data_IF_079787999339
#
_entry.id   IF_079787999339
#
_cell.length_a   1.000
_cell.length_b   1.000
_cell.length_c   1.000
_cell.angle_alpha   90.00
_cell.angle_beta   90.00
_cell.angle_gamma   90.00
#
_symmetry.space_group_name_H-M   'P 1'
#
loop_
_entity.id
_entity.type
_entity.pdbx_description
1 polymer ?
#
# COMPACT_ATOMS: atom_id res chain seq x y z
N UNK A 1 -42.90 34.03 8.50
CA UNK A 1 -43.25 32.85 8.01
C UNK A 1 -42.50 31.40 8.22
N UNK A 2 -43.39 30.77 9.06
CA UNK A 2 -42.57 29.69 9.18
C UNK A 2 -41.79 28.49 8.48
N UNK A 3 -40.61 27.61 8.85
CA UNK A 3 -40.17 26.41 9.14
C UNK A 3 -40.38 25.28 7.85
N UNK A 4 -39.64 24.74 7.13
CA UNK A 4 -39.59 23.58 7.44
C UNK A 4 -38.30 23.08 5.92
N UNK A 5 -37.22 22.74 6.22
CA UNK A 5 -36.59 21.17 7.73
C UNK A 5 -36.68 20.01 6.42
N UNK A 6 -35.35 19.94 6.12
CA UNK A 6 -35.18 18.48 5.74
C UNK A 6 -33.97 17.56 6.71
N UNK A 7 -33.76 16.90 7.50
CA UNK A 7 -33.17 16.80 8.26
C UNK A 7 -32.16 15.38 6.78
N UNK A 8 -31.17 15.56 6.87
CA UNK A 8 -30.09 14.50 6.31
C UNK A 8 -29.85 13.20 7.27
N UNK A 9 -30.44 12.12 7.01
CA UNK A 9 -29.94 11.13 8.02
C UNK A 9 -28.88 10.27 7.66
N UNK A 10 -28.29 10.67 9.00
CA UNK A 10 -26.77 10.05 9.01
C UNK A 10 -26.98 8.69 9.71
N UNK A 11 -26.38 7.72 8.38
CA UNK A 11 -26.66 6.28 8.83
C UNK A 11 -25.46 5.95 9.70
N UNK A 12 -25.32 6.01 10.91
CA UNK A 12 -24.38 5.84 11.43
C UNK A 12 -24.40 3.84 12.03
N UNK A 13 -23.30 3.19 11.33
CA UNK A 13 -23.08 1.62 11.50
C UNK A 13 -22.27 1.78 12.92
N UNK A 14 -23.13 1.17 13.66
CA UNK A 14 -22.59 0.89 14.40
C UNK A 14 -21.84 -0.80 14.60
N UNK A 15 -20.77 -1.00 14.74
CA UNK A 15 -20.03 -1.75 14.80
C UNK A 15 -19.67 -2.47 16.16
N UNK A 16 -21.08 -2.97 16.50
CA UNK A 16 -21.16 -4.28 17.45
C UNK A 16 -19.76 -5.79 17.61
N UNK A 17 -18.34 -5.14 18.24
CA UNK A 17 -17.64 -6.36 18.17
C UNK A 17 -18.58 -7.11 19.29
N UNK A 18 -18.54 -8.78 19.11
CA UNK A 18 -18.75 -9.09 19.82
C UNK A 18 -17.54 -9.16 21.20
N UNK A 19 -17.94 -9.01 22.24
CA UNK A 19 -17.38 -9.09 23.72
C UNK A 19 -16.65 -11.21 23.81
N UNK A 20 -15.63 -11.69 23.60
CA UNK A 20 -15.26 -12.53 23.59
C UNK A 20 -15.80 -12.86 25.63
N UNK A 21 -16.41 -13.12 25.89
CA UNK A 21 -16.44 -13.75 27.58
C UNK A 21 -15.05 -14.46 27.92
N UNK A 22 -14.31 -14.02 28.25
CA UNK A 22 -13.00 -14.90 28.80
C UNK A 22 -13.63 -15.42 30.25
N UNK A 23 -14.58 -16.57 30.56
CA UNK A 23 -14.48 -17.43 31.53
C UNK A 23 -13.41 -17.24 32.42
N UNK A 24 -13.58 -16.24 33.59
CA UNK A 24 -12.36 -16.91 34.52
C UNK A 24 -12.97 -18.22 35.63
N UNK A 25 -12.01 -19.36 35.29
CA UNK A 25 -11.84 -20.54 36.20
C UNK A 25 -10.92 -20.25 36.85
N UNK A 26 -11.31 -19.84 38.20
CA UNK A 26 -10.77 -19.98 39.92
C UNK A 26 -11.04 -21.42 40.32
N UNK A 27 -9.88 -22.57 40.29
CA UNK A 27 -9.85 -23.39 40.52
C UNK A 27 -8.62 -23.55 41.48
N UNK A 28 -8.96 -23.06 42.57
CA UNK A 28 -7.94 -23.42 43.96
C UNK A 28 -8.10 -24.38 44.82
N UNK A 29 -7.32 -25.60 44.44
CA UNK A 29 -7.03 -26.28 45.80
C UNK A 29 -5.58 -26.87 46.68
N UNK A 30 -5.67 -27.07 47.12
CA UNK A 30 -4.61 -27.84 47.53
C UNK A 30 -2.92 -27.62 47.99
N UNK A 31 -3.03 -26.82 49.35
CA UNK A 31 -1.90 -26.53 49.88
C UNK A 31 -1.40 -28.18 50.90
N UNK A 32 -0.77 -28.53 50.33
CA UNK A 32 0.14 -30.18 50.90
C UNK A 32 1.52 -29.03 51.22
N UNK A 33 1.96 -29.34 52.35
CA UNK A 33 3.67 -28.65 53.03
C UNK A 33 4.14 -29.99 52.69
N UNK A 34 5.19 -30.52 52.18
CA UNK A 34 6.20 -31.50 52.19
C UNK A 34 7.76 -30.83 52.57
N UNK A 35 8.88 -31.56 53.77
CA UNK A 35 9.74 -30.71 54.34
C UNK A 35 10.77 -31.23 53.37
N UNK A 36 11.82 -29.93 53.05
CA UNK A 36 12.66 -29.85 52.86
C UNK A 36 13.96 -31.05 52.70
N UNK A 37 14.28 -31.87 51.76
CA UNK A 37 15.54 -32.63 51.13
C UNK A 37 16.72 -31.53 50.45
N UNK A 38 17.87 -31.23 51.01
CA UNK A 38 19.02 -30.55 50.01
C UNK A 38 19.67 -31.41 49.25
N UNK A 39 18.90 -31.55 47.97
CA UNK A 39 19.35 -31.93 46.71
C UNK A 39 20.71 -31.17 46.00
N UNK A 40 21.65 -31.52 45.54
CA UNK A 40 22.97 -30.61 45.48
C UNK A 40 22.74 -29.94 44.20
N UNK A 41 22.81 -28.77 44.30
CA UNK A 41 23.00 -28.00 42.84
C UNK A 41 23.11 -28.56 41.77
N UNK A 42 22.48 -28.93 41.24
CA UNK A 42 22.82 -29.54 39.59
C UNK A 42 22.73 -27.74 38.75
N UNK A 43 24.17 -27.15 38.45
CA UNK A 43 23.84 -26.08 37.70
C UNK A 43 23.12 -26.46 36.49
N UNK A 44 22.04 -26.01 35.96
CA UNK A 44 21.10 -26.11 35.40
C UNK A 44 21.51 -24.82 34.31
N UNK A 45 22.64 -25.51 33.34
CA UNK A 45 22.49 -24.31 32.59
C UNK A 45 21.65 -23.69 31.63
N UNK A 46 20.86 -22.55 31.88
CA UNK A 46 19.62 -22.43 30.97
C UNK A 46 20.49 -22.19 29.74
N UNK A 47 20.19 -22.95 28.78
CA UNK A 47 20.06 -22.90 27.39
C UNK A 47 19.47 -22.02 26.85
N UNK A 48 19.65 -20.83 26.84
CA UNK A 48 19.66 -19.40 26.29
C UNK A 48 19.07 -20.08 24.97
N UNK A 49 17.78 -20.58 24.57
CA UNK A 49 17.34 -20.83 23.12
C UNK A 49 17.29 -19.54 22.32
N UNK A 50 18.25 -19.64 21.56
CA UNK A 50 18.65 -18.69 20.20
C UNK A 50 16.87 -18.70 19.75
N UNK A 51 16.74 -17.28 19.51
CA UNK A 51 15.27 -17.00 18.92
C UNK A 51 15.76 -17.62 17.15
N UNK A 52 14.33 -17.97 17.32
CA UNK A 52 14.55 -18.74 15.78
C UNK A 52 15.02 -17.39 14.43
N UNK A 53 16.02 -17.11 13.95
CA UNK A 53 16.24 -15.84 12.63
C UNK A 53 15.32 -16.20 12.17
N UNK A 54 14.37 -14.92 12.10
CA UNK A 54 13.42 -14.52 10.99
C UNK A 54 13.98 -14.80 9.50
N UNK A 55 13.51 -15.77 8.84
CA UNK A 55 13.96 -15.35 7.51
C UNK A 55 13.34 -15.64 6.26
N UNK A 56 13.62 -14.72 5.46
CA UNK A 56 13.06 -14.43 4.07
C UNK A 56 13.29 -15.49 3.16
N UNK A 57 12.41 -16.66 2.39
CA UNK A 57 13.59 -18.05 2.27
C UNK A 57 13.65 -17.10 1.08
N UNK A 58 14.69 -17.68 -0.28
CA UNK A 58 14.71 -17.27 -1.68
C UNK A 58 13.45 -17.90 -2.52
N UNK A 59 13.01 -17.65 -3.70
CA UNK A 59 12.30 -18.39 -4.14
C UNK A 59 12.48 -18.19 -6.07
N UNK A 60 12.04 -19.16 -6.80
CA UNK A 60 11.52 -19.11 -8.10
C UNK A 60 10.70 -18.41 -8.05
N UNK A 61 10.83 -17.12 -9.80
CA UNK A 61 10.23 -16.62 -9.71
C UNK A 61 10.57 -14.84 -9.02
N UNK A 62 11.16 -14.72 -8.07
CA UNK A 62 11.78 -13.51 -7.70
C UNK A 62 11.70 -12.22 -8.62
N UNK A 63 11.05 -11.41 -8.03
CA UNK A 63 10.51 -10.06 -9.03
C UNK A 63 11.53 -8.56 -8.69
N UNK A 64 11.66 -8.29 -7.22
CA UNK A 64 12.40 -7.60 -6.46
C UNK A 64 12.62 -8.29 -4.95
N UNK A 65 14.31 -8.05 -5.47
CA UNK A 65 15.11 -8.09 -3.60
C UNK A 65 15.49 -6.82 -3.41
N UNK A 66 14.82 -6.35 -1.98
CA UNK A 66 15.72 -5.38 -1.43
C UNK A 66 16.24 -5.76 0.11
N UNK A 67 17.34 -5.28 0.17
CA UNK A 67 18.33 -5.87 1.15
C UNK A 67 18.97 -4.30 1.92
N UNK A 68 18.35 -4.13 3.47
CA UNK A 68 18.74 -2.85 3.80
C UNK A 68 19.15 -3.16 5.44
N UNK A 69 19.37 -1.61 5.94
CA UNK A 69 19.83 -1.90 7.65
C UNK A 69 18.42 -2.33 8.00
N UNK A 70 17.17 -2.24 7.79
CA UNK A 70 16.58 -2.87 8.31
C UNK A 70 15.88 -4.46 7.70
N UNK A 71 16.33 -5.40 7.43
CA UNK A 71 16.52 -6.05 6.87
C UNK A 71 16.49 -6.77 5.48
N UNK A 72 15.68 -7.93 4.97
CA UNK A 72 15.43 -8.33 3.80
C UNK A 72 13.78 -8.29 3.42
N UNK A 73 13.40 -7.86 2.57
CA UNK A 73 12.30 -7.84 1.41
C UNK A 73 12.28 -8.76 0.23
N UNK A 74 11.47 -9.58 0.10
CA UNK A 74 11.27 -10.18 -1.46
C UNK A 74 10.05 -10.27 -1.83
N UNK A 75 9.95 -10.25 -2.96
CA UNK A 75 8.36 -10.11 -3.97
C UNK A 75 8.52 -11.20 -5.01
N UNK A 76 8.14 -11.92 -5.01
CA UNK A 76 7.40 -13.00 -6.07
C UNK A 76 6.47 -13.56 -7.13
N UNK A 77 6.70 -14.39 -7.54
CA UNK A 77 5.49 -14.83 -8.16
C UNK A 77 5.21 -16.41 -7.95
N UNK A 78 4.13 -16.84 -7.93
CA UNK A 78 4.22 -18.58 -8.41
C UNK A 78 2.70 -18.85 -8.83
N UNK A 79 2.59 -19.34 -10.39
CA UNK A 79 1.63 -19.38 -11.09
C UNK A 79 0.92 -17.95 -11.18
N UNK A 80 -0.23 -18.13 -10.87
CA UNK A 80 -1.09 -16.67 -10.89
C UNK A 80 -1.32 -15.80 -9.43
N UNK A 81 -0.26 -16.31 -8.69
CA UNK A 81 -0.03 -15.27 -7.81
C UNK A 81 1.06 -14.84 -7.06
N UNK A 82 0.78 -13.45 -6.76
CA UNK A 82 1.98 -12.75 -6.02
C UNK A 82 2.25 -12.78 -4.39
N UNK A 83 3.15 -12.91 -4.22
CA UNK A 83 3.63 -12.61 -2.83
C UNK A 83 4.73 -12.22 -2.53
N UNK A 84 4.78 -11.84 -0.94
CA UNK A 84 5.55 -11.20 -0.68
C UNK A 84 6.32 -11.79 0.97
N UNK A 85 7.25 -11.35 1.42
CA UNK A 85 8.16 -11.58 2.82
C UNK A 85 9.11 -10.26 2.97
N UNK A 86 8.96 -9.77 4.36
CA UNK A 86 9.86 -9.19 4.67
C UNK A 86 10.49 -9.07 6.13
N UNK A 87 11.50 -9.68 6.43
CA UNK A 87 12.18 -9.30 7.90
C UNK A 87 12.38 -8.28 8.68
N UNK A 88 11.60 -7.08 8.11
CA UNK A 88 11.55 -6.00 8.56
C UNK A 88 11.07 -5.47 9.65
N UNK A 89 11.68 -5.49 11.10
CA UNK A 89 10.69 -5.11 12.46
C UNK A 89 9.70 -4.27 12.11
N UNK A 90 9.30 -4.22 13.33
CA UNK A 90 8.91 -4.95 14.61
C UNK A 90 7.85 -6.12 14.08
N UNK A 91 7.32 -6.52 12.89
CA UNK A 91 6.72 -7.37 12.69
C UNK A 91 7.70 -9.01 12.47
N UNK A 92 6.93 -10.34 12.70
CA UNK A 92 7.40 -11.61 12.28
C UNK A 92 7.52 -11.71 11.06
N UNK A 93 8.39 -11.85 9.92
CA UNK A 93 8.27 -12.64 8.81
C UNK A 93 7.27 -13.57 8.84
N UNK A 94 6.36 -12.92 7.84
CA UNK A 94 5.11 -13.84 7.50
C UNK A 94 5.33 -13.56 6.10
N UNK A 95 5.61 -14.78 4.97
CA UNK A 95 4.86 -14.93 3.59
C UNK A 95 3.76 -14.90 3.63
N UNK A 96 3.44 -13.29 3.00
CA UNK A 96 2.05 -13.51 2.27
C UNK A 96 1.43 -13.01 0.95
N UNK A 97 0.47 -13.74 0.68
CA UNK A 97 -0.12 -14.01 -0.61
C UNK A 97 -1.09 -12.41 -1.13
N UNK A 98 -0.35 -11.55 -1.90
CA UNK A 98 -0.74 -10.85 -2.25
C UNK A 98 -1.93 -10.24 -3.17
N UNK A 99 -2.10 -11.19 -3.86
CA UNK A 99 -3.40 -11.21 -5.15
C UNK A 99 -2.34 -11.94 -6.05
N UNK A 100 -3.56 -12.01 -7.55
CA UNK A 100 -3.02 -12.01 -8.64
C UNK A 100 -2.05 -11.95 -9.62
N UNK A 101 -1.61 -12.55 -10.52
CA UNK A 101 -0.54 -12.20 -10.74
C UNK A 101 -0.45 -12.66 -12.62
N UNK A 102 -0.35 -12.43 -13.43
CA UNK A 102 -0.37 -13.04 -14.81
C UNK A 102 1.10 -12.18 -15.56
N UNK A 103 1.21 -13.08 -16.89
CA UNK A 103 2.30 -12.48 -18.16
C UNK A 103 2.55 -11.16 -18.35
N UNK A 104 2.64 -10.52 -18.23
CA UNK A 104 2.86 -9.35 -18.02
C UNK A 104 2.77 -7.88 -16.98
N UNK A 105 2.50 -8.44 -16.30
CA UNK A 105 2.19 -8.58 -14.93
C UNK A 105 3.70 -7.13 -14.13
N UNK A 106 3.38 -6.09 -13.74
CA UNK A 106 5.27 -5.64 -13.13
C UNK A 106 4.53 -5.05 -11.99
N UNK A 107 5.58 -4.85 -10.82
CA UNK A 107 5.67 -4.49 -9.55
C UNK A 107 6.34 -3.54 -8.91
N UNK A 108 6.22 -2.72 -8.06
CA UNK A 108 7.09 -1.52 -7.49
C UNK A 108 6.89 -2.16 -6.19
N UNK A 109 8.28 -1.67 -5.59
CA UNK A 109 8.07 -1.83 -3.71
C UNK A 109 8.90 -0.71 -3.20
N UNK A 110 8.55 -0.45 -2.38
CA UNK A 110 8.93 0.63 -1.41
C UNK A 110 8.70 0.80 0.10
N UNK A 111 9.53 0.42 0.69
CA UNK A 111 9.10 0.66 2.50
C UNK A 111 8.48 -0.68 2.35
N UNK A 112 6.79 -0.50 2.87
CA UNK A 112 6.40 -1.89 3.07
C UNK A 112 4.92 -2.25 1.94
N UNK A 113 4.92 -1.17 0.76
CA UNK A 113 4.56 -0.78 0.04
C UNK A 113 4.85 -1.86 -1.42
N UNK A 114 3.87 -2.38 -1.25
CA UNK A 114 3.84 -3.55 -2.76
C UNK A 114 2.58 -3.14 -3.78
N UNK A 115 3.41 -2.46 -4.55
CA UNK A 115 2.15 -2.13 -5.87
C UNK A 115 2.16 -3.15 -7.31
N UNK A 116 1.25 -3.40 -7.74
CA UNK A 116 1.69 -4.71 -9.07
C UNK A 116 0.35 -4.18 -10.09
N UNK A 117 1.03 -4.38 -11.23
CA UNK A 117 -0.08 -4.34 -12.89
C UNK A 117 -0.81 -6.00 -12.44
N UNK A 118 -1.55 -6.03 -12.82
CA UNK A 118 -2.33 -7.41 -13.36
C UNK A 118 -2.82 -6.95 -15.11
N UNK A 119 -2.69 -7.29 -16.18
CA UNK A 119 -3.08 -7.21 -17.54
C UNK A 119 -4.64 -8.43 -17.76
N UNK A 120 -5.71 -7.23 -17.86
CA UNK A 120 -6.60 -7.79 -17.88
C UNK A 120 -7.40 -7.09 -19.69
N UNK A 121 -8.64 -7.44 -19.84
CA UNK A 121 -9.35 -7.46 -21.20
C UNK A 121 -10.55 -6.14 -21.13
N UNK A 122 -10.50 -5.03 -21.28
CA UNK A 122 -11.89 -4.16 -20.97
C UNK A 122 -12.49 -4.08 -22.25
N UNK A 123 -13.57 -4.48 -23.20
CA UNK A 123 -13.99 -3.80 -24.33
C UNK A 123 -13.02 -3.80 -25.21
N UNK A 124 -12.54 -5.06 -25.97
CA UNK A 124 -11.51 -5.78 -26.28
C UNK A 124 -10.31 -5.59 -26.43
N UNK A 125 -9.72 -3.98 -25.92
CA UNK A 125 -8.53 -3.67 -25.21
C UNK A 125 -7.70 -4.54 -24.26
N UNK A 126 -6.49 -4.65 -24.39
CA UNK A 126 -5.96 -4.61 -23.24
C UNK A 126 -5.35 -3.31 -22.38
N UNK A 127 -5.99 -3.63 -21.18
CA UNK A 127 -5.93 -2.27 -19.94
C UNK A 127 -5.00 -3.19 -18.71
N UNK A 128 -4.58 -2.41 -17.75
CA UNK A 128 -4.18 -3.03 -16.57
C UNK A 128 -5.24 -2.95 -15.41
N UNK A 129 -5.13 -3.33 -14.33
CA UNK A 129 -5.45 -3.12 -13.21
C UNK A 129 -4.36 -2.64 -12.48
N UNK A 130 -4.31 -1.96 -11.40
CA UNK A 130 -3.61 -1.17 -10.24
C UNK A 130 -4.11 -2.20 -9.18
N UNK A 131 -3.34 -2.84 -8.54
CA UNK A 131 -3.43 -3.26 -7.11
C UNK A 131 -1.72 -2.41 -5.90
N UNK A 132 -2.12 -2.90 -4.73
CA UNK A 132 -1.61 -2.44 -3.83
C UNK A 132 -1.65 -3.12 -2.53
N UNK A 133 -0.62 -3.14 -1.79
CA UNK A 133 -0.37 -3.98 -0.39
C UNK A 133 0.39 -3.07 0.33
N UNK A 134 0.29 -4.04 2.17
CA UNK A 134 1.06 -3.41 2.64
C UNK A 134 1.80 -4.65 3.07
N UNK A 135 2.72 -4.88 2.97
CA UNK A 135 3.87 -6.21 3.20
C UNK A 135 3.37 -6.82 4.89
N UNK A 136 3.24 -5.58 5.68
CA UNK A 136 3.36 -5.85 7.20
C UNK A 136 2.24 -6.26 7.78
N UNK A 137 0.84 -5.96 7.40
CA UNK A 137 -0.12 -5.81 7.43
C UNK A 137 -0.99 -7.15 6.77
N UNK A 138 -1.52 -8.02 7.78
CA UNK A 138 -2.48 -9.13 7.01
C UNK A 138 -3.88 -8.81 6.47
N UNK A 139 -4.55 -7.22 6.30
CA UNK A 139 -5.49 -6.62 6.23
C UNK A 139 -5.16 -5.98 4.84
N UNK A 140 -5.44 -6.43 3.87
CA UNK A 140 -4.96 -5.85 2.46
C UNK A 140 -5.90 -4.99 1.85
N UNK A 141 -5.15 -4.03 1.37
CA UNK A 141 -6.17 -2.90 1.00
C UNK A 141 -6.33 -3.00 -0.36
N UNK A 142 -7.17 -4.66 -0.78
CA UNK A 142 -7.28 -3.97 -1.86
C UNK A 142 -8.24 -3.92 -2.26
N UNK A 143 -8.09 -2.90 -3.72
CA UNK A 143 -8.93 -2.88 -4.24
C UNK A 143 -8.19 -2.68 -6.12
N UNK A 144 -8.61 -3.25 -6.70
CA UNK A 144 -7.57 -3.66 -8.18
C UNK A 144 -8.64 -2.08 -8.87
N UNK A 145 -7.76 -0.75 -9.15
CA UNK A 145 -8.52 0.43 -9.68
C UNK A 145 -7.93 -0.11 -10.96
N UNK A 146 -8.53 0.39 -12.24
CA UNK A 146 -8.16 0.89 -13.22
C UNK A 146 -7.04 1.64 -13.38
N UNK A 147 -5.95 1.12 -14.40
CA UNK A 147 -4.77 2.07 -14.89
C UNK A 147 -4.70 3.16 -15.20
N UNK A 148 -6.52 3.71 -16.09
CA UNK A 148 -6.25 4.71 -17.09
C UNK A 148 -8.17 4.85 -16.84
N UNK A 149 -8.38 6.24 -17.42
CA UNK A 149 -9.54 6.42 -17.63
C UNK A 149 -10.21 5.56 -18.64
N UNK A 150 -10.93 5.22 -18.51
CA UNK A 150 -11.36 4.67 -20.74
C UNK A 150 -12.20 5.80 -20.57
N UNK A 151 -12.32 6.74 -21.37
CA UNK A 151 -12.50 7.66 -22.21
C UNK A 151 -14.48 7.16 -22.49
N UNK A 152 -15.06 8.04 -22.31
CA UNK A 152 -16.89 7.60 -22.02
C UNK A 152 -17.39 7.80 -23.56
N UNK A 153 -16.40 8.55 -24.17
CA UNK A 153 -16.86 8.67 -25.43
C UNK A 153 -16.34 8.66 -27.32
N UNK A 154 -16.19 8.41 -27.63
CA UNK A 154 -16.18 7.81 -28.97
C UNK A 154 -15.09 6.60 -29.22
N UNK A 155 -15.15 5.54 -29.36
CA UNK A 155 -15.03 4.50 -30.83
C UNK A 155 -14.09 3.75 -30.60
N UNK A 156 -12.47 4.32 -29.73
CA UNK A 156 -11.14 3.56 -29.67
C UNK A 156 -11.24 3.50 -28.00
N UNK A 157 -11.46 2.18 -26.85
CA UNK A 157 -11.11 2.35 -25.85
C UNK A 157 -9.38 2.04 -25.73
N UNK A 158 -8.15 3.05 -25.60
CA UNK A 158 -7.49 3.32 -26.05
C UNK A 158 -6.62 2.29 -24.84
N UNK A 159 -5.82 1.11 -25.38
CA UNK A 159 -4.79 0.45 -25.12
C UNK A 159 -4.26 1.37 -24.02
N UNK A 160 -4.25 1.52 -22.51
CA UNK A 160 -3.39 2.39 -21.46
C UNK A 160 -2.84 0.67 -20.35
N UNK A 161 -1.96 -0.22 -21.12
CA UNK A 161 -0.92 -0.98 -20.62
C UNK A 161 -0.32 0.24 -19.73
N UNK A 162 0.30 0.07 -18.35
CA UNK A 162 1.12 0.26 -17.61
C UNK A 162 2.45 0.37 -18.46
N UNK A 163 3.54 1.53 -18.57
CA UNK A 163 5.03 0.94 -19.00
C UNK A 163 5.83 1.60 -17.97
N UNK A 164 5.51 2.06 -16.85
CA UNK A 164 6.07 2.29 -15.61
C UNK A 164 5.26 2.13 -14.30
N UNK A 165 5.55 1.62 -13.66
CA UNK A 165 5.06 1.84 -11.76
C UNK A 165 6.10 1.90 -10.88
N UNK A 166 5.82 3.56 -9.98
CA UNK A 166 6.85 3.61 -9.06
C UNK A 166 5.68 3.65 -7.62
N UNK A 167 6.28 2.41 -6.77
CA UNK A 167 6.11 3.17 -5.70
C UNK A 167 6.73 3.87 -4.46
N UNK A 168 6.44 4.62 -3.83
CA UNK A 168 7.45 5.25 -2.38
C UNK A 168 6.27 5.54 -1.09
N UNK A 169 6.62 5.65 -0.30
CA UNK A 169 6.27 5.35 0.82
C UNK A 169 4.70 4.52 1.10
N UNK A 170 3.77 5.21 1.05
CA UNK A 170 2.35 4.78 1.13
C UNK A 170 1.77 5.09 -0.63
N UNK A 171 2.28 5.81 -1.34
CA UNK A 171 1.94 6.21 -2.82
C UNK A 171 2.41 5.15 -3.76
N UNK A 172 1.70 5.04 -4.58
CA UNK A 172 2.11 5.02 -6.11
C UNK A 172 1.73 5.65 -6.95
N UNK A 173 2.59 5.74 -8.26
CA UNK A 173 2.44 6.36 -9.48
C UNK A 173 2.37 5.35 -10.51
N UNK A 174 2.37 5.90 -11.42
CA UNK A 174 2.61 5.08 -12.99
C UNK A 174 2.10 5.88 -14.37
N UNK A 175 2.94 5.36 -15.20
CA UNK A 175 2.94 5.70 -16.36
C UNK A 175 2.07 4.84 -17.34
N UNK A 176 1.38 4.79 -18.26
CA UNK A 176 0.69 4.07 -19.23
C UNK A 176 1.03 4.40 -20.25
N UNK A 177 1.05 3.32 -21.98
CA UNK A 177 1.52 3.65 -23.20
C UNK A 177 0.77 4.32 -24.08
N UNK A 178 0.04 5.12 -23.26
CA UNK A 178 -0.68 6.26 -24.08
C UNK A 178 -0.06 7.74 -23.57
N UNK A 179 0.80 7.62 -23.03
CA UNK A 179 1.34 9.29 -22.02
C UNK A 179 0.49 9.47 -21.17
N UNK A 180 -0.26 8.99 -20.92
CA UNK A 180 -1.08 9.23 -19.11
C UNK A 180 -0.30 8.88 -17.62
N UNK A 181 -0.18 9.81 -17.12
CA UNK A 181 0.62 10.07 -15.80
C UNK A 181 -0.93 9.66 -14.86
N UNK A 182 -0.62 9.17 -13.69
CA UNK A 182 -1.66 8.80 -12.82
C UNK A 182 -0.67 8.88 -11.34
N UNK A 183 -1.00 9.24 -9.93
CA UNK A 183 -1.03 8.96 -8.51
C UNK A 183 -2.40 7.70 -8.11
N UNK A 184 -1.77 7.25 -6.91
CA UNK A 184 -2.70 7.41 -6.00
C UNK A 184 -2.36 7.23 -4.65
N UNK A 185 -3.27 7.75 -3.67
CA UNK A 185 -2.97 7.32 -2.19
C UNK A 185 -4.13 6.70 -1.39
N UNK A 186 -3.93 5.69 -0.17
CA UNK A 186 -4.50 4.71 0.11
C UNK A 186 -5.68 5.54 0.52
N UNK A 187 -5.24 6.93 1.44
CA UNK A 187 -6.42 8.08 2.26
C UNK A 187 -5.91 8.79 1.55
N UNK A 188 -6.48 9.80 0.57
CA UNK A 188 -6.65 10.73 0.41
C UNK A 188 -7.66 11.79 1.40
N UNK A 189 -7.11 12.75 1.53
CA UNK A 189 -7.89 13.99 2.00
C UNK A 189 -8.25 15.08 1.28
N UNK A 190 -7.53 15.32 0.19
CA UNK A 190 -7.79 16.20 -0.89
C UNK A 190 -7.45 15.50 -2.15
N UNK A 191 -8.46 16.59 -3.52
CA UNK A 191 -8.04 16.31 -4.80
C UNK A 191 -5.99 16.65 -4.66
N UNK A 192 -5.76 16.17 -5.52
CA UNK A 192 -4.60 16.15 -6.24
C UNK A 192 -4.41 18.65 -6.18
N UNK A 193 -3.69 18.78 -6.11
CA UNK A 193 -3.26 20.54 -6.70
C UNK A 193 -2.26 20.32 -7.50
N UNK A 194 -2.30 20.92 -8.88
CA UNK A 194 -1.21 20.70 -9.96
C UNK A 194 -0.30 21.30 -9.86
N UNK A 195 1.26 21.11 -10.23
CA UNK A 195 2.23 21.20 -10.51
C UNK A 195 2.27 21.82 -12.03
N UNK A 196 2.82 22.91 -12.19
CA UNK A 196 3.14 23.27 -13.76
C UNK A 196 1.94 23.75 -14.43
N UNK A 197 1.61 23.08 -15.84
CA UNK A 197 0.65 22.93 -16.64
C UNK A 197 0.51 21.80 -16.83
N UNK A 198 -0.21 21.19 -16.13
CA UNK A 198 -0.42 20.11 -16.14
C UNK A 198 -1.42 20.04 -17.72
N UNK A 199 -1.48 18.71 -18.72
CA UNK A 199 -2.19 18.28 -19.57
C UNK A 199 -3.81 17.79 -19.49
N UNK A 200 -4.99 17.94 -19.78
CA UNK A 200 -6.23 17.08 -19.08
C UNK A 200 -5.91 15.90 -19.67
N UNK A 201 -7.11 15.14 -18.88
CA UNK A 201 -7.16 15.66 -17.16
C UNK A 201 -6.77 15.25 -16.70
N UNK A 202 -6.66 16.62 -15.35
CA UNK A 202 -6.37 16.88 -13.98
C UNK A 202 -7.34 16.29 -13.27
N UNK A 203 -7.08 15.38 -12.20
CA UNK A 203 -8.15 15.64 -11.08
C UNK A 203 -8.19 13.74 -10.78
N UNK A 204 -9.03 14.05 -9.69
CA UNK A 204 -9.70 12.47 -9.43
C UNK A 204 -10.42 11.75 -9.82
N UNK A 205 -9.88 10.27 -10.39
CA UNK A 205 -10.79 9.34 -11.57
C UNK A 205 -10.96 8.72 -10.75
N UNK A 206 -11.20 7.82 -9.77
CA UNK A 206 -11.50 6.80 -8.87
C UNK A 206 -11.56 6.64 -7.64
N UNK A 207 -11.91 8.33 -6.90
CA UNK A 207 -11.98 8.50 -5.63
C UNK A 207 -10.33 8.04 -4.63
N UNK A 208 -9.37 7.44 -5.06
CA UNK A 208 -8.00 7.02 -4.81
C UNK A 208 -7.43 7.41 -5.53
N UNK A 209 -7.28 7.17 -6.82
CA UNK A 209 -6.41 7.40 -8.42
C UNK A 209 -6.68 8.81 -8.78
N UNK A 210 -5.65 9.64 -9.26
CA UNK A 210 -5.69 10.87 -9.38
C UNK A 210 -4.95 10.96 -11.12
N UNK A 211 -5.42 11.32 -11.97
CA UNK A 211 -4.98 11.82 -12.98
C UNK A 211 -4.07 13.21 -12.98
N UNK A 212 -2.98 12.84 -13.17
CA UNK A 212 -1.90 14.09 -12.84
C UNK A 212 -1.41 14.81 -14.34
N UNK A 213 -1.87 14.36 -15.52
CA UNK A 213 -2.49 14.21 -16.95
C UNK A 213 -2.08 13.48 -18.27
N UNK A 214 -1.86 14.24 -19.22
CA UNK A 214 -1.97 13.27 -20.80
C UNK A 214 -0.72 13.71 -21.66
N UNK A 215 -0.07 12.87 -21.59
CA UNK A 215 1.37 13.74 -22.06
C UNK A 215 1.45 12.91 -23.88
N UNK A 216 0.93 13.54 -24.68
CA UNK A 216 0.96 12.32 -25.86
C UNK A 216 1.82 12.79 -26.88
N UNK A 217 2.43 14.23 -26.50
CA UNK A 217 3.19 14.73 -27.36
C UNK A 217 4.89 14.48 -26.52
N UNK A 218 5.13 13.30 -25.84
CA UNK A 218 6.47 13.23 -24.72
C UNK A 218 6.29 11.85 -25.03
N UNK A 219 8.13 11.24 -25.40
CA UNK A 219 7.59 9.78 -25.75
C UNK A 219 7.38 9.21 -23.90
N UNK A 220 7.22 7.84 -23.94
CA UNK A 220 7.08 7.19 -22.90
C UNK A 220 7.76 7.10 -22.43
N UNK A 221 9.18 6.25 -22.61
CA UNK A 221 10.31 6.30 -21.96
C UNK A 221 10.65 7.16 -21.27
N UNK A 222 10.34 8.79 -21.56
CA UNK A 222 11.11 9.95 -21.17
C UNK A 222 10.02 9.86 -19.97
N UNK A 223 8.48 9.91 -19.73
CA UNK A 223 7.93 10.16 -18.96
C UNK A 223 7.61 8.55 -18.05
N UNK A 224 8.47 7.63 -18.22
CA UNK A 224 8.67 6.79 -17.62
C UNK A 224 9.86 6.67 -16.60
N UNK A 225 10.73 7.25 -16.95
CA UNK A 225 12.21 7.92 -16.51
C UNK A 225 12.48 8.55 -15.63
N UNK A 226 11.36 9.64 -15.67
CA UNK A 226 11.21 10.82 -15.10
C UNK A 226 10.44 11.29 -14.01
N UNK A 227 9.42 10.03 -14.16
CA UNK A 227 8.70 9.75 -13.16
C UNK A 227 9.30 9.80 -11.70
N UNK A 228 8.79 10.48 -10.29
CA UNK A 228 9.27 10.15 -9.46
C UNK A 228 7.92 10.69 -8.07
N UNK A 229 7.96 10.21 -6.83
CA UNK A 229 6.89 10.30 -5.81
C UNK A 229 8.08 10.63 -4.86
N UNK A 230 7.96 11.80 -4.01
CA UNK A 230 8.74 12.51 -3.01
C UNK A 230 7.79 13.10 -2.11
N UNK A 231 7.49 12.54 -0.49
CA UNK A 231 7.04 12.95 0.30
C UNK A 231 7.84 13.79 1.49
N UNK A 232 7.04 15.27 1.67
CA UNK A 232 7.45 15.52 3.02
C UNK A 232 6.52 15.38 3.61
N UNK A 233 7.15 15.07 4.82
CA UNK A 233 6.20 13.96 5.85
C UNK A 233 5.80 16.13 7.04
N UNK A 234 4.60 15.87 7.30
CA UNK A 234 4.22 16.98 8.20
C UNK A 234 5.07 17.05 9.37
N UNK A 235 5.83 18.00 9.82
CA UNK A 235 6.38 18.31 11.36
C UNK A 235 4.77 18.87 12.39
N UNK A 236 4.09 18.84 11.78
CA UNK A 236 2.87 19.21 13.18
C UNK A 236 2.33 17.85 13.52
N UNK A 237 2.57 17.86 14.76
CA UNK A 237 2.16 16.99 15.44
C UNK A 237 0.91 17.52 15.79
N UNK A 238 -0.16 17.74 14.90
CA UNK A 238 -1.22 18.18 16.04
C UNK A 238 -2.26 16.67 16.32
N UNK A 239 -1.56 16.83 17.58
CA UNK A 239 -2.02 15.84 18.72
C UNK A 239 -1.91 14.71 18.37
N UNK A 240 -2.82 13.64 17.11
CA UNK A 240 -2.77 12.54 16.64
C UNK A 240 -3.14 12.22 15.17
N UNK A 241 -2.62 13.11 14.32
CA UNK A 241 -3.03 13.30 13.06
C UNK A 241 -1.83 13.51 12.13
N UNK A 242 -0.96 12.05 11.66
CA UNK A 242 0.28 11.81 10.69
C UNK A 242 -0.22 12.89 9.46
N UNK A 243 -0.04 13.78 8.60
CA UNK A 243 0.22 14.48 7.53
C UNK A 243 1.14 14.31 6.91
N UNK A 244 0.76 13.50 5.64
CA UNK A 244 1.90 13.57 4.80
C UNK A 244 1.79 13.88 3.43
N UNK A 245 2.34 15.06 2.72
CA UNK A 245 2.06 15.98 1.72
C UNK A 245 2.91 14.89 0.46
N UNK A 246 2.41 14.08 -0.31
CA UNK A 246 2.94 13.47 -1.48
C UNK A 246 2.80 14.48 -3.04
N UNK A 247 4.18 14.64 -3.50
CA UNK A 247 4.52 15.36 -4.65
C UNK A 247 4.65 14.19 -5.51
N UNK A 248 3.69 14.44 -6.98
CA UNK A 248 4.12 13.63 -7.57
C UNK A 248 4.80 14.18 -9.47
N UNK A 249 5.44 13.61 -9.42
CA UNK A 249 6.15 14.40 -10.77
C UNK A 249 6.53 13.76 -12.11
N UNK A 250 6.74 14.28 -13.31
CA UNK A 250 7.65 13.88 -14.05
C UNK A 250 8.20 15.17 -14.63
N UNK A 251 9.15 15.06 -15.66
CA UNK A 251 10.19 15.86 -16.27
C UNK A 251 9.50 16.11 -17.88
N UNK A 252 9.24 16.84 -18.47
CA UNK A 252 8.57 17.26 -19.44
C UNK A 252 9.56 18.14 -20.58
N UNK A 253 10.20 17.89 -21.12
CA UNK A 253 11.05 18.88 -22.10
C UNK A 253 11.79 19.43 -20.68
N UNK A 254 12.26 19.58 -19.96
CA UNK A 254 12.85 20.46 -18.77
C UNK A 254 12.11 21.11 -18.04
N UNK A 255 10.10 21.17 -17.71
CA UNK A 255 9.61 21.39 -17.25
C UNK A 255 9.37 20.16 -16.66
N UNK A 256 9.12 20.62 -14.45
CA UNK A 256 9.14 19.81 -13.84
C UNK A 256 6.99 19.63 -13.78
N UNK A 257 6.04 18.79 -14.15
CA UNK A 257 4.89 18.70 -14.29
C UNK A 257 4.52 17.58 -12.75
N UNK A 258 3.32 17.38 -12.44
CA UNK A 258 2.49 16.30 -11.70
C UNK A 258 1.51 17.33 -10.60
N UNK A 259 1.44 16.74 -10.01
CA UNK A 259 0.90 17.00 -8.66
C UNK A 259 1.02 16.88 -6.85
N UNK A 260 0.57 17.61 -6.25
CA UNK A 260 0.30 16.96 -4.63
C UNK A 260 -0.37 16.83 -4.39
N UNK A 261 -1.06 16.12 -3.22
CA UNK A 261 -1.95 15.31 -2.90
C UNK A 261 -1.28 14.80 -1.18
N UNK A 262 -2.73 15.24 -0.48
CA UNK A 262 -2.23 14.74 0.97
C UNK A 262 -2.74 13.77 1.66
N UNK A 263 -2.14 13.39 2.08
CA UNK A 263 -2.70 11.76 3.10
C UNK A 263 -2.33 12.00 4.86
N UNK A 264 -3.94 12.20 5.25
CA UNK A 264 -4.31 11.58 6.39
C UNK A 264 -4.27 10.51 6.95
N UNK A 265 -3.29 10.09 8.29
CA UNK A 265 -3.45 9.73 8.56
C UNK A 265 -4.08 9.63 10.38
N UNK A 266 -4.99 8.63 11.00
CA UNK A 266 -5.49 9.21 12.69
C UNK A 266 -4.19 7.69 12.80
N UNK A 267 -3.21 8.37 13.93
CA UNK A 267 -2.60 7.63 14.63
C UNK A 267 -3.54 7.25 15.87
N UNK A 268 -3.07 6.14 16.86
CA UNK A 268 -4.06 6.08 18.14
C UNK A 268 -3.06 7.13 18.96
N UNK A 269 -3.66 8.14 19.59
CA UNK A 269 -2.77 9.29 20.99
C UNK A 269 -2.76 8.05 21.75
N UNK A 270 -1.40 8.39 21.96
CA UNK A 270 -0.70 7.77 23.17
C UNK A 270 -1.31 8.75 24.68
N UNK A 271 -2.49 7.85 24.81
CA UNK A 271 -3.05 8.36 26.71
C UNK A 271 -1.42 8.52 27.35
#
# INVERSE_FOLDING_TARGET
MSRCGCPGIVATMNFTRPARRAALGLLTLGLLALPAAPAPAAAAAAAAKAKPKIVCPKHSGELVVRQGSGGVQRVWHDKDSLYTCSTRQPYRSATLRLGPWGPGSRVALSGNLVGWTVPTRAGGATVDRIHWGQTNLRNTLLRGVKAAKTGSGSGTGRDARVTRLVAFADALAWVTADGGVYGALPLADDAPEAIGAPLAPFGVFDGRVFALGTYADVPNAELARSLRITVKRGDENVECVYVDDYRFTVDVGGSVVGGTARSGRHAPCPF
#
